data_IF_333643383594
#
_entry.id   IF_333643383594
#
_cell.length_a   1.000
_cell.length_b   1.000
_cell.length_c   1.000
_cell.angle_alpha   90.00
_cell.angle_beta   90.00
_cell.angle_gamma   90.00
#
_symmetry.space_group_name_H-M   'P 1'
#
loop_
_entity.id
_entity.type
_entity.pdbx_description
1 polymer ?
#
# COMPACT_ATOMS: atom_id res chain seq x y z
N UNK A 1 -8.21 12.51 -13.41
CA UNK A 1 -9.22 11.93 -13.10
C UNK A 1 -9.88 11.57 -11.95
N UNK A 2 -11.82 11.71 -12.00
CA UNK A 2 -12.04 11.22 -10.84
C UNK A 2 -11.97 9.80 -9.96
N UNK A 3 -11.43 10.15 -9.02
CA UNK A 3 -11.00 8.89 -8.25
C UNK A 3 -12.62 8.17 -8.27
N UNK A 4 -12.06 6.97 -8.49
CA UNK A 4 -13.76 6.17 -7.72
C UNK A 4 -13.75 5.85 -6.01
N UNK A 5 -13.64 4.53 -5.69
CA UNK A 5 -13.29 4.30 -4.27
C UNK A 5 -12.09 4.34 -3.42
N UNK A 6 -12.04 5.29 -3.02
CA UNK A 6 -10.65 4.86 -1.77
C UNK A 6 -10.81 4.24 -0.73
N UNK A 7 -9.92 3.22 -0.78
CA UNK A 7 -9.87 1.67 -0.29
C UNK A 7 -8.66 2.05 1.09
N UNK A 8 -8.93 2.50 2.48
CA UNK A 8 -7.63 2.13 3.31
C UNK A 8 -7.64 1.13 3.60
N UNK A 9 -5.89 0.47 3.49
CA UNK A 9 -5.93 -0.74 4.12
C UNK A 9 -4.87 -0.59 5.59
N UNK A 10 -5.85 -1.06 6.58
CA UNK A 10 -4.76 -0.72 7.71
C UNK A 10 -3.29 -1.71 7.96
N UNK A 11 -2.85 -1.29 8.81
CA UNK A 11 -1.13 -2.28 9.16
C UNK A 11 -1.65 -4.08 9.44
N UNK A 12 -1.56 -4.75 9.26
CA UNK A 12 -1.85 -6.07 10.20
C UNK A 12 -1.98 -6.14 11.58
N UNK A 13 -0.96 -5.74 11.79
CA UNK A 13 -1.14 -5.21 13.42
C UNK A 13 -2.13 -4.23 14.10
N UNK A 14 -2.58 -3.81 13.69
CA UNK A 14 -3.82 -2.89 13.67
C UNK A 14 -5.04 -3.31 12.98
N UNK A 15 -6.04 -2.28 13.05
CA UNK A 15 -7.43 -2.52 13.04
C UNK A 15 -8.13 -1.13 12.26
N UNK A 16 -9.32 -1.40 11.66
CA UNK A 16 -9.86 -0.31 10.81
C UNK A 16 -9.95 0.81 11.69
N UNK A 17 -10.18 0.64 12.81
CA UNK A 17 -10.66 1.94 13.89
C UNK A 17 -9.53 2.67 14.31
N UNK A 18 -8.32 2.13 13.68
CA UNK A 18 -7.09 2.62 13.83
C UNK A 18 -7.14 3.96 12.52
N UNK A 19 -7.50 4.04 11.55
CA UNK A 19 -7.83 5.44 10.90
C UNK A 19 -8.39 6.65 11.70
N UNK A 20 -9.10 6.15 12.73
CA UNK A 20 -9.88 7.72 13.95
C UNK A 20 -10.68 8.08 12.72
N UNK A 21 -10.42 9.34 12.60
CA UNK A 21 -11.63 10.38 12.11
C UNK A 21 -11.38 10.58 10.70
N UNK A 22 -9.96 10.02 10.20
CA UNK A 22 -9.75 10.30 8.54
C UNK A 22 -11.11 9.72 7.65
N UNK A 23 -11.19 8.27 7.17
CA UNK A 23 -12.09 8.58 6.85
C UNK A 23 -13.29 9.15 6.34
N UNK A 24 -13.97 9.77 7.44
CA UNK A 24 -15.04 10.33 7.65
C UNK A 24 -14.55 12.06 7.32
N UNK A 25 -13.63 12.16 7.61
CA UNK A 25 -12.73 13.95 6.77
C UNK A 25 -12.95 13.64 5.44
N UNK A 26 -12.31 12.76 4.47
CA UNK A 26 -12.44 12.37 3.70
C UNK A 26 -13.56 12.17 2.46
N UNK A 27 -14.47 11.83 3.42
CA UNK A 27 -15.94 11.81 2.67
C UNK A 27 -16.57 13.20 2.91
N UNK A 28 -15.92 14.11 3.65
CA UNK A 28 -16.30 15.46 3.57
C UNK A 28 -15.62 16.56 2.69
N UNK A 29 -14.69 15.57 1.73
CA UNK A 29 -14.12 16.26 0.76
C UNK A 29 -14.96 15.63 -0.43
N UNK A 30 -15.61 15.14 -0.61
CA UNK A 30 -16.21 14.74 -1.43
C UNK A 30 -15.53 12.97 -1.86
N UNK A 31 -14.84 12.44 -1.16
CA UNK A 31 -14.22 10.92 -1.80
C UNK A 31 -15.40 10.10 -1.18
N UNK A 32 -15.25 9.13 -2.04
CA UNK A 32 -16.25 7.74 -1.70
C UNK A 32 -15.02 6.87 -0.93
N UNK A 33 -14.97 6.97 -0.27
CA UNK A 33 -14.28 6.30 1.08
C UNK A 33 -14.34 4.98 1.64
N UNK A 34 -14.01 3.88 1.47
CA UNK A 34 -13.66 2.39 2.26
C UNK A 34 -12.83 2.20 3.13
N UNK A 35 -12.88 1.77 4.72
CA UNK A 35 -11.78 0.98 5.32
C UNK A 35 -12.18 -0.42 6.46
N UNK A 36 -11.80 -1.22 5.00
CA UNK A 36 -12.01 -2.45 5.33
C UNK A 36 -11.32 -2.94 6.66
N UNK A 37 -11.97 -3.79 7.38
CA UNK A 37 -11.17 -4.17 8.25
C UNK A 37 -10.82 -5.40 8.39
N UNK A 38 -9.29 -5.99 8.09
CA UNK A 38 -8.88 -7.16 7.47
C UNK A 38 -7.84 -6.98 8.59
N UNK A 39 -8.11 -8.60 9.51
CA UNK A 39 -7.63 -8.44 11.39
C UNK A 39 -6.99 -10.17 11.28
N UNK A 40 -5.93 -10.34 12.00
CA UNK A 40 -5.25 -11.03 12.30
C UNK A 40 -4.89 -12.44 11.19
N UNK A 41 -4.53 -11.67 10.17
CA UNK A 41 -3.72 -12.08 8.61
C UNK A 41 -2.97 -11.67 8.53
N UNK A 42 -1.78 -12.26 8.01
CA UNK A 42 -0.65 -11.25 7.27
C UNK A 42 -0.09 -11.99 6.01
N UNK A 43 0.75 -11.16 5.27
CA UNK A 43 1.27 -11.83 3.46
C UNK A 43 0.15 -12.15 2.79
N UNK A 44 0.25 -13.26 2.21
CA UNK A 44 -0.69 -13.20 1.15
C UNK A 44 -2.41 -13.87 1.74
N UNK A 45 -2.06 -14.22 2.99
CA UNK A 45 -3.80 -13.99 3.99
C UNK A 45 -4.13 -12.96 4.15
N UNK A 46 -3.70 -11.96 4.26
CA UNK A 46 -4.22 -10.46 3.94
C UNK A 46 -4.54 -10.49 3.06
N UNK A 47 -3.83 -10.37 1.51
CA UNK A 47 -4.29 -10.28 0.34
C UNK A 47 -5.40 -11.02 -0.14
N UNK A 48 -5.37 -12.02 0.37
CA UNK A 48 -7.12 -12.57 0.41
C UNK A 48 -8.37 -12.28 0.96
N UNK A 49 -7.88 -12.35 2.08
CA UNK A 49 -8.88 -11.50 3.12
C UNK A 49 -9.67 -10.21 2.57
N UNK A 50 -8.72 -9.00 2.32
CA UNK A 50 -8.84 -8.02 1.45
C UNK A 50 -9.63 -7.78 0.54
N UNK A 51 -9.76 -8.58 -0.78
CA UNK A 51 -9.83 -8.88 -1.94
C UNK A 51 -10.93 -9.06 -1.44
N UNK A 52 -11.54 -10.16 -0.35
CA UNK A 52 -12.82 -10.70 -0.09
C UNK A 52 -13.73 -8.87 0.21
N UNK A 53 -13.18 -8.63 1.40
CA UNK A 53 -14.02 -7.44 2.13
C UNK A 53 -13.87 -6.81 1.74
N UNK A 54 -13.13 -5.88 0.54
CA UNK A 54 -13.07 -4.74 -0.77
C UNK A 54 -14.60 -5.15 -1.70
N UNK A 55 -14.52 -6.39 -2.20
CA UNK A 55 -15.92 -7.41 -2.64
C UNK A 55 -17.01 -6.61 -2.20
N UNK A 56 -16.71 -7.29 -0.88
CA UNK A 56 -18.17 -6.97 -0.13
C UNK A 56 -18.87 -5.27 0.04
N UNK A 57 -17.96 -4.43 -0.11
CA UNK A 57 -18.45 -3.05 -0.22
C UNK A 57 -18.77 -2.75 -1.56
N UNK A 58 -18.70 -3.11 -2.24
CA UNK A 58 -19.15 -2.82 -3.91
C UNK A 58 -18.59 -2.00 -3.89
N UNK A 59 -17.80 -1.32 -3.87
CA UNK A 59 -16.59 -0.23 -4.43
C UNK A 59 -17.28 0.32 -5.52
N UNK A 60 -16.88 1.67 -6.43
CA UNK A 60 -16.73 2.02 -7.34
C UNK A 60 -15.11 1.96 -8.24
N UNK A 61 -15.27 1.83 -9.18
CA UNK A 61 -14.00 1.70 -9.69
C UNK A 61 -13.62 3.19 -10.46
N UNK A 62 -12.53 3.57 -10.87
CA UNK A 62 -11.46 3.31 -10.80
C UNK A 62 -10.86 2.94 -9.18
N UNK A 63 -10.53 1.87 -8.67
CA UNK A 63 -10.12 1.88 -7.21
C UNK A 63 -8.86 2.82 -6.81
N UNK A 64 -8.37 3.35 -6.00
CA UNK A 64 -7.17 4.43 -5.12
C UNK A 64 -7.01 3.22 -4.18
N UNK A 65 -5.75 2.66 -3.64
CA UNK A 65 -5.55 1.53 -2.73
C UNK A 65 -4.60 2.87 -2.28
N UNK A 66 -4.65 2.86 -0.84
CA UNK A 66 -3.96 3.04 0.29
C UNK A 66 -3.45 2.32 1.09
N UNK A 67 -2.16 1.94 1.57
CA UNK A 67 -2.00 0.86 2.61
C UNK A 67 -0.97 1.62 3.18
N UNK A 68 -1.08 1.15 4.60
CA UNK A 68 -0.23 1.41 5.76
C UNK A 68 0.57 1.13 6.19
N UNK A 69 1.73 0.84 6.79
CA UNK A 69 2.69 0.33 7.22
C UNK A 69 3.35 -1.28 6.36
N UNK A 70 2.67 -1.92 7.05
CA UNK A 70 3.36 -3.46 6.57
C UNK A 70 2.71 -4.00 5.06
N UNK A 71 0.88 -3.20 5.07
CA UNK A 71 0.74 -3.11 3.84
C UNK A 71 1.16 -3.07 2.34
N UNK A 72 2.05 -2.09 2.77
CA UNK A 72 2.71 -1.16 1.67
C UNK A 72 3.39 -2.49 0.66
N UNK A 73 4.08 -3.43 0.87
CA UNK A 73 4.41 -4.41 -0.10
C UNK A 73 3.74 -5.31 -0.46
N UNK A 74 1.93 -5.06 -0.03
CA UNK A 74 0.72 -6.28 -0.07
C UNK A 74 0.01 -5.71 -1.54
N UNK A 75 0.10 -4.20 -1.49
CA UNK A 75 -0.75 -3.44 -2.74
C UNK A 75 -0.87 -3.78 -3.84
N UNK A 76 0.51 -4.28 -4.57
CA UNK A 76 0.42 -5.02 -6.22
C UNK A 76 -0.30 -5.91 -6.33
N UNK A 77 -0.61 -7.36 -4.79
CA UNK A 77 -1.05 -8.13 -5.26
C UNK A 77 -2.82 -8.23 -4.96
N UNK A 78 -3.01 -7.39 -3.89
CA UNK A 78 -4.24 -6.69 -4.19
C UNK A 78 -4.61 -5.71 -5.25
N UNK A 79 -3.99 -5.14 -5.90
CA UNK A 79 -4.56 -5.05 -7.14
C UNK A 79 -4.33 -5.73 -7.90
N UNK A 80 -3.66 -6.66 -8.25
CA UNK A 80 -4.29 -7.77 -9.30
C UNK A 80 -5.37 -8.92 -8.50
N UNK A 81 -5.69 -8.72 -7.92
CA UNK A 81 -7.15 -9.25 -6.99
C UNK A 81 -8.36 -8.58 -7.34
N UNK A 82 -8.33 -7.15 -7.28
CA UNK A 82 -8.83 -6.48 -7.76
C UNK A 82 -9.29 -6.12 -9.14
N UNK A 83 -8.02 -6.48 -10.29
CA UNK A 83 -8.27 -6.46 -11.29
C UNK A 83 -8.79 -7.46 -11.92
N UNK A 84 -8.91 -8.71 -11.70
CA UNK A 84 -8.74 -10.20 -11.61
C UNK A 84 -10.41 -10.10 -11.71
N UNK A 85 -10.90 -9.20 -10.54
CA UNK A 85 -12.59 -9.13 -10.30
C UNK A 85 -13.12 -7.96 -10.89
N UNK A 86 -12.22 -7.67 -12.25
CA UNK A 86 -12.72 -6.66 -12.62
C UNK A 86 -12.97 -4.91 -12.19
N UNK A 87 -12.30 -5.25 -11.52
CA UNK A 87 -12.28 -3.42 -10.33
C UNK A 87 -10.86 -2.97 -10.57
N UNK A 88 -10.87 -2.52 -12.08
CA UNK A 88 -9.30 -1.47 -12.51
C UNK A 88 -8.85 -0.54 -10.93
N UNK A 89 -7.46 -0.67 -10.81
CA UNK A 89 -6.61 0.13 -10.19
C UNK A 89 -6.17 2.02 -10.46
N UNK A 90 -6.56 2.79 -10.07
CA UNK A 90 -6.40 4.02 -10.99
C UNK A 90 -5.22 4.64 -10.04
N UNK A 91 -4.55 4.17 -8.80
CA UNK A 91 -3.79 4.87 -8.20
C UNK A 91 -3.64 3.81 -6.66
N UNK A 92 -2.09 4.11 -6.56
CA UNK A 92 -1.71 3.79 -5.10
C UNK A 92 -1.24 5.11 -4.46
N UNK A 93 -1.62 4.46 -2.55
CA UNK A 93 -0.54 5.76 -1.34
C UNK A 93 -0.33 5.12 -0.77
N UNK A 94 1.07 5.14 -0.55
CA UNK A 94 1.68 4.24 0.63
C UNK A 94 1.81 5.47 1.79
N UNK A 95 1.59 4.98 2.60
CA UNK A 95 0.95 5.88 4.47
C UNK A 95 2.20 5.32 5.02
N UNK A 96 2.88 6.29 5.39
CA UNK A 96 4.00 5.56 6.24
C UNK A 96 4.38 3.93 6.24
N UNK A 97 4.79 3.67 5.08
CA UNK A 97 4.87 2.21 4.43
C UNK A 97 5.80 2.11 3.89
N UNK A 98 5.77 0.45 3.98
CA UNK A 98 7.26 -0.38 3.10
C UNK A 98 6.82 -0.14 1.92
N UNK A 99 7.78 0.33 0.79
CA UNK A 99 7.49 0.08 -0.84
C UNK A 99 7.50 -1.69 -1.09
N UNK A 100 6.93 -1.91 -2.09
CA UNK A 100 7.03 -3.07 -2.76
C UNK A 100 8.29 -3.13 -3.34
N UNK A 101 9.18 -4.40 -3.36
CA UNK A 101 10.65 -4.32 -4.07
C UNK A 101 10.58 -5.43 -5.07
N UNK A 102 10.85 -4.56 -6.18
CA UNK A 102 11.14 -5.84 -7.24
C UNK A 102 12.13 -7.14 -6.95
N UNK A 103 11.65 -8.16 -6.86
CA UNK A 103 12.25 -9.22 -7.29
C UNK A 103 13.77 -8.85 -7.81
N UNK A 104 14.41 -9.50 -7.08
CA UNK A 104 16.55 -8.96 -7.47
C UNK A 104 16.23 -10.65 -7.72
N UNK A 105 16.29 -10.62 -8.92
CA UNK A 105 17.13 -11.87 -9.53
C UNK A 105 17.85 -12.64 -8.75
N UNK A 106 17.59 -13.96 -8.24
CA UNK A 106 18.50 -15.10 -7.82
C UNK A 106 20.32 -14.65 -8.72
N UNK A 107 20.81 -13.95 -7.55
CA UNK A 107 22.05 -14.18 -7.70
C UNK A 107 22.62 -15.66 -7.82
N UNK A 108 23.04 -15.95 -9.35
CA UNK A 108 23.96 -16.99 -9.63
C UNK A 108 24.74 -17.47 -8.33
N UNK A 109 24.66 -18.07 -7.27
CA UNK A 109 25.66 -18.32 -5.91
C UNK A 109 26.95 -18.36 -6.72
N UNK A 110 27.83 -17.59 -6.67
CA UNK A 110 29.33 -17.96 -7.21
C UNK A 110 29.63 -19.45 -6.27
N UNK A 111 30.34 -20.31 -6.66
CA UNK A 111 30.61 -21.97 -5.78
C UNK A 111 31.81 -21.39 -4.92
N UNK A 112 32.40 -20.50 -5.26
CA UNK A 112 33.89 -20.29 -4.94
C UNK A 112 33.61 -19.55 -3.14
N UNK A 113 32.80 -19.20 -2.80
CA UNK A 113 32.58 -18.06 -1.78
C UNK A 113 32.18 -19.67 -0.49
N UNK A 114 32.89 -19.74 0.42
CA UNK A 114 32.87 -20.75 1.55
C UNK A 114 31.79 -19.99 2.54
N UNK A 115 30.98 -21.30 3.43
CA UNK A 115 30.49 -21.28 4.19
C UNK A 115 30.77 -20.22 5.46
N UNK A 116 29.53 -19.07 5.42
CA UNK A 116 29.30 -18.06 6.27
C UNK A 116 28.34 -18.87 7.26
N UNK A 117 28.33 -19.12 8.79
CA UNK A 117 26.76 -19.35 9.26
C UNK A 117 25.99 -18.34 9.33
N UNK A 118 25.01 -17.60 8.83
CA UNK A 118 24.60 -16.49 8.78
C UNK A 118 23.78 -17.05 9.54
N UNK A 119 23.12 -16.10 10.70
CA UNK A 119 21.73 -16.08 11.54
C UNK A 119 20.40 -16.27 10.71
N UNK A 120 19.93 -17.18 11.15
CA UNK A 120 18.70 -17.42 10.22
C UNK A 120 17.46 -16.53 10.76
N UNK A 121 17.52 -14.75 9.94
CA UNK A 121 16.15 -14.19 10.15
C UNK A 121 15.50 -14.86 9.34
N UNK A 122 13.85 -15.04 10.19
CA UNK A 122 12.96 -15.45 9.44
C UNK A 122 12.96 -14.63 8.36
N UNK A 123 13.22 -14.30 7.52
CA UNK A 123 12.50 -13.16 6.09
C UNK A 123 11.30 -13.76 5.99
N UNK A 124 10.21 -12.95 6.42
CA UNK A 124 8.95 -12.82 5.87
C UNK A 124 8.83 -12.91 4.59
N UNK A 125 7.60 -14.23 3.92
CA UNK A 125 7.42 -14.50 2.76
C UNK A 125 7.16 -13.53 1.87
N UNK A 126 8.20 -13.29 0.60
CA UNK A 126 8.50 -11.79 -0.05
C UNK A 126 6.97 -11.91 -0.68
N UNK A 127 6.09 -11.02 -0.65
CA UNK A 127 4.64 -11.21 -1.57
C UNK A 127 5.39 -10.76 -2.90
N UNK A 128 5.16 -11.74 -4.17
CA UNK A 128 5.57 -10.77 -5.32
C UNK A 128 5.03 -9.92 -5.86
N UNK A 129 5.77 -8.83 -6.44
CA UNK A 129 5.53 -7.99 -7.18
C UNK A 129 5.39 -8.31 -8.65
N UNK A 130 4.04 -7.88 -9.70
CA UNK A 130 3.95 -8.06 -11.11
C UNK A 130 4.89 -7.41 -11.85
N UNK A 131 5.29 -7.67 -12.81
CA UNK A 131 6.20 -7.07 -13.71
C UNK A 131 6.26 -5.76 -14.11
N UNK A 132 4.53 -5.84 -14.41
CA UNK A 132 4.20 -4.57 -14.53
C UNK A 132 3.97 -3.37 -14.24
N UNK A 133 3.92 -4.05 -13.00
CA UNK A 133 3.67 -3.10 -11.51
C UNK A 133 4.95 -2.06 -11.71
N UNK A 134 4.59 -0.29 -11.03
CA UNK A 134 3.56 0.42 -10.91
C UNK A 134 2.58 0.27 -12.21
N UNK A 135 1.63 -0.03 -12.05
CA UNK A 135 1.09 -0.04 -13.79
C UNK A 135 -0.46 1.30 -13.36
N UNK A 136 0.08 1.89 -12.10
CA UNK A 136 -0.92 3.25 -12.02
C UNK A 136 -0.52 4.21 -11.16
N UNK A 137 -0.46 5.28 -10.97
CA UNK A 137 0.12 6.25 -10.52
C UNK A 137 0.49 5.85 -8.79
N UNK A 138 1.78 6.73 -8.44
CA UNK A 138 2.09 6.16 -6.99
C UNK A 138 2.64 7.23 -6.22
N UNK A 139 1.69 7.52 -5.20
CA UNK A 139 2.18 8.66 -4.29
C UNK A 139 2.74 8.06 -2.93
N UNK A 140 3.72 8.68 -2.04
CA UNK A 140 4.22 8.81 -0.77
C UNK A 140 3.58 9.81 0.34
N UNK A 141 3.00 9.47 1.54
CA UNK A 141 2.34 10.16 2.43
C UNK A 141 3.01 9.38 3.62
N UNK A 142 3.85 10.93 3.86
CA UNK A 142 4.78 10.45 5.41
C UNK A 142 4.72 11.35 6.48
N UNK A 143 4.12 10.67 7.71
CA UNK A 143 3.45 11.16 8.95
C UNK A 143 4.77 11.22 10.01
N UNK A 144 5.99 9.82 9.64
CA UNK A 144 7.01 9.91 10.59
C UNK A 144 8.42 10.32 10.19
N UNK A 145 9.30 10.16 10.92
CA UNK A 145 10.49 10.04 10.48
C UNK A 145 10.71 8.41 10.34
N UNK A 146 10.62 8.00 11.19
CA UNK A 146 10.44 6.06 10.76
C UNK A 146 11.13 5.79 9.50
N UNK A 147 9.67 6.51 8.54
CA UNK A 147 9.81 5.84 7.41
C UNK A 147 10.85 7.17 6.13
N UNK A 148 11.50 7.48 6.81
CA UNK A 148 12.28 9.05 6.06
C UNK A 148 12.88 7.74 4.37
N UNK A 149 13.52 6.87 4.95
CA UNK A 149 14.30 6.25 3.78
C UNK A 149 12.90 5.51 2.68
N UNK A 150 12.18 5.11 3.25
CA UNK A 150 11.08 4.79 2.04
C UNK A 150 10.44 6.01 1.69
N UNK A 151 10.31 7.29 2.21
CA UNK A 151 9.97 8.80 1.55
C UNK A 151 11.00 8.67 0.68
N UNK A 152 12.42 8.84 0.76
CA UNK A 152 13.72 9.16 -0.42
C UNK A 152 13.29 8.14 -1.61
N UNK A 153 12.61 7.04 -1.42
CA UNK A 153 12.95 5.71 -2.36
C UNK A 153 11.95 6.08 -2.78
N UNK A 154 10.59 6.85 -2.50
CA UNK A 154 9.40 6.62 -3.49
C UNK A 154 9.77 8.28 -4.32
N UNK A 155 10.27 9.04 -3.99
CA UNK A 155 10.85 9.74 -4.67
C UNK A 155 12.16 10.39 -5.66
N UNK A 156 12.67 9.13 -5.39
CA UNK A 156 14.12 8.23 -6.64
C UNK A 156 12.91 7.92 -7.29
N UNK A 157 12.14 7.24 -7.34
CA UNK A 157 11.07 6.57 -8.19
C UNK A 157 10.16 7.60 -8.96
N UNK A 158 10.74 8.58 -8.75
CA UNK A 158 9.47 9.99 -9.53
C UNK A 158 8.37 10.09 -8.90
N UNK A 159 7.71 9.32 -7.88
CA UNK A 159 6.55 9.18 -6.87
C UNK A 159 6.27 10.98 -6.29
N UNK A 160 5.26 11.59 -6.40
CA UNK A 160 5.04 12.64 -5.41
C UNK A 160 4.99 12.13 -4.22
N UNK A 161 6.12 13.17 -2.78
CA UNK A 161 6.23 12.81 -1.73
C UNK A 161 5.44 13.63 -1.11
N UNK A 162 4.79 13.92 -0.15
CA UNK A 162 3.60 14.33 0.56
C UNK A 162 4.14 14.40 2.19
N UNK A 163 4.12 15.41 2.98
CA UNK A 163 4.33 15.17 4.50
C UNK A 163 3.59 15.95 5.04
N UNK A 164 2.94 15.17 6.22
CA UNK A 164 1.67 15.72 7.21
C UNK A 164 1.96 15.46 8.45
N UNK A 165 1.28 16.09 9.21
CA UNK A 165 1.15 16.38 10.77
C UNK A 165 -0.20 16.22 11.24
N UNK A 166 -0.51 15.19 12.56
CA UNK A 166 -1.73 15.59 12.75
C UNK A 166 -1.96 17.30 13.17
N UNK A 167 -3.49 17.71 12.86
CA UNK A 167 -4.64 17.22 12.26
C UNK A 167 -4.33 17.11 10.62
N UNK A 168 -3.62 17.53 9.55
CA UNK A 168 -3.42 17.79 8.41
C UNK A 168 -3.18 17.00 7.16
N UNK A 169 -3.28 15.42 8.12
CA UNK A 169 -3.32 13.94 7.13
C UNK A 169 -4.10 13.97 5.74
N UNK A 170 -5.71 14.37 6.47
CA UNK A 170 -6.66 14.59 5.46
C UNK A 170 -6.43 15.05 3.94
N UNK A 171 -6.02 16.37 4.39
CA UNK A 171 -5.96 17.47 3.26
C UNK A 171 -4.59 17.33 2.72
N UNK A 172 -3.60 16.78 3.16
CA UNK A 172 -2.35 16.30 2.46
C UNK A 172 -2.53 14.88 1.88
N UNK A 173 -3.33 14.49 2.07
CA UNK A 173 -3.57 13.04 1.24
C UNK A 173 -4.24 13.24 0.37
N UNK A 174 -5.41 14.12 0.41
CA UNK A 174 -6.53 14.41 -0.66
C UNK A 174 -6.08 15.06 -1.48
N UNK A 175 -5.06 16.47 -1.28
CA UNK A 175 -4.05 17.10 -2.84
C UNK A 175 -3.13 15.59 -2.85
N UNK A 176 -2.73 14.88 -2.73
CA UNK A 176 -1.66 13.63 -2.61
C UNK A 176 -2.92 13.17 -4.33
N UNK A 177 -3.95 12.70 -3.64
CA UNK A 177 -4.92 12.05 -4.55
C UNK A 177 -5.01 12.42 -5.75
N UNK A 178 -4.98 14.25 -6.05
CA UNK A 178 -5.40 14.86 -6.96
C UNK A 178 -4.75 14.85 -7.71
N UNK A 179 -3.15 14.71 -7.59
CA UNK A 179 -2.29 14.99 -8.68
C UNK A 179 -1.33 13.44 -8.93
N UNK A 180 -2.27 12.67 -8.80
CA UNK A 180 -2.42 10.60 -9.18
C UNK A 180 -3.01 11.31 -10.67
#
# INVERSE_FOLDING_TARGET
MTPGTLVLLHDPADTAAGWGPLPETLRSYGLDVVAPDVRGVEGMRYVARAALVIAATAPTAPLVLVGHGAVGPLLPSIAVAQRAAHRPVGGYVFLDARLPQARRAPQIADPAQGHGHGHGGRTAPEVPVPEDWPEAPCGYLQLSTAYDQEARQAGLRGWPVATAEQPDVAQAMHKLIVTL
#
